data_IF_596329872092
#
_entry.id   IF_596329872092
#
_cell.length_a   1.000
_cell.length_b   1.000
_cell.length_c   1.000
_cell.angle_alpha   90.00
_cell.angle_beta   90.00
_cell.angle_gamma   90.00
#
_symmetry.space_group_name_H-M   'P 1'
#
loop_
_entity.id
_entity.type
_entity.pdbx_description
1 polymer ?
#
# COMPACT_ATOMS: atom_id res chain seq x y z
N UNK A 1 -6.00 16.70 -13.76
CA UNK A 1 -5.64 15.63 -12.17
C UNK A 1 -4.35 15.72 -12.97
N UNK A 2 -3.45 15.76 -11.48
CA UNK A 2 -1.62 15.64 -11.96
C UNK A 2 -2.00 13.96 -10.90
N UNK A 3 -1.19 13.65 -11.57
CA UNK A 3 -1.19 12.43 -11.19
C UNK A 3 0.41 11.82 -10.69
N UNK A 4 0.42 11.49 -9.23
CA UNK A 4 2.14 11.69 -8.98
C UNK A 4 2.41 9.80 -8.61
N UNK A 5 2.38 9.41 -9.69
CA UNK A 5 2.70 8.20 -9.55
C UNK A 5 3.34 7.69 -10.33
N UNK A 6 4.60 7.06 -10.00
CA UNK A 6 5.78 6.58 -10.55
C UNK A 6 6.64 4.75 -10.46
N UNK A 7 7.47 4.67 -10.99
CA UNK A 7 8.08 3.12 -10.17
C UNK A 7 9.25 3.73 -9.48
N UNK A 8 9.18 2.83 -7.94
CA UNK A 8 10.36 3.51 -7.23
C UNK A 8 11.54 3.38 -7.64
N UNK A 9 12.62 3.75 -7.15
CA UNK A 9 14.00 3.96 -7.24
C UNK A 9 14.43 3.67 -6.24
N UNK A 10 15.78 2.85 -6.36
CA UNK A 10 16.41 1.76 -4.98
C UNK A 10 16.78 3.15 -3.71
N UNK A 11 17.11 4.35 -4.65
CA UNK A 11 17.04 5.36 -3.39
C UNK A 11 15.67 6.35 -3.11
N UNK A 12 14.74 5.63 -3.18
CA UNK A 12 13.39 6.55 -3.02
C UNK A 12 13.16 5.84 -1.39
N UNK A 13 12.83 7.02 -0.15
CA UNK A 13 12.71 6.87 0.98
C UNK A 13 11.28 7.24 1.63
N UNK A 14 10.28 6.64 2.33
CA UNK A 14 9.21 7.06 2.47
C UNK A 14 7.92 6.51 1.65
N UNK A 15 6.97 7.25 1.32
CA UNK A 15 6.11 7.05 0.37
C UNK A 15 4.72 5.93 1.31
N UNK A 16 4.50 5.67 0.19
CA UNK A 16 3.27 4.54 -0.02
C UNK A 16 3.50 2.90 -0.21
N UNK A 17 3.53 1.88 0.28
CA UNK A 17 3.05 0.68 -0.74
C UNK A 17 1.19 0.48 -0.41
N UNK A 18 1.03 -0.29 -1.49
CA UNK A 18 -0.15 -0.96 -1.15
C UNK A 18 -0.17 -1.92 -0.72
N UNK A 19 -1.84 -2.24 -0.03
CA UNK A 19 -2.17 -3.45 0.48
C UNK A 19 -3.40 -3.76 -0.09
N UNK A 20 -3.49 -5.10 -0.87
CA UNK A 20 -4.60 -5.67 -1.02
C UNK A 20 -6.22 -5.93 -0.45
N UNK A 21 -6.84 -4.95 -0.72
CA UNK A 21 -8.08 -5.42 -0.29
C UNK A 21 -8.93 -6.49 -0.18
N UNK A 22 -9.25 -6.93 1.41
CA UNK A 22 -9.50 -8.55 1.24
C UNK A 22 -11.43 -8.69 0.40
N UNK A 23 -11.82 -6.97 0.03
CA UNK A 23 -12.91 -7.42 -0.98
C UNK A 23 -12.44 -7.84 -1.99
N UNK A 24 -11.64 -8.05 -2.73
CA UNK A 24 -10.91 -8.23 -3.82
C UNK A 24 -10.31 -9.20 -4.06
N UNK A 25 -9.49 -9.97 -2.97
CA UNK A 25 -9.07 -10.88 -2.64
C UNK A 25 -9.47 -11.84 -1.50
N UNK A 26 -10.59 -12.50 -1.81
CA UNK A 26 -11.25 -12.89 -0.05
C UNK A 26 -10.23 -13.65 0.50
N UNK A 27 -9.86 -15.18 0.38
CA UNK A 27 -9.30 -16.01 0.46
C UNK A 27 -7.63 -15.67 0.83
N UNK A 28 -6.75 -14.39 0.41
CA UNK A 28 -5.50 -13.88 0.38
C UNK A 28 -5.03 -14.99 -0.52
N UNK A 29 -3.55 -15.06 -0.17
CA UNK A 29 -2.53 -15.62 -0.72
C UNK A 29 -1.69 -16.49 0.46
N UNK A 30 -0.66 -17.67 -0.17
CA UNK A 30 0.30 -17.94 0.87
C UNK A 30 0.96 -16.81 1.77
N UNK A 31 1.42 -16.57 2.70
CA UNK A 31 2.42 -15.72 3.60
C UNK A 31 1.94 -13.72 3.46
N UNK A 32 0.49 -14.34 3.37
CA UNK A 32 -0.58 -12.64 3.29
C UNK A 32 -1.00 -12.41 4.62
N UNK A 33 -0.56 -11.59 5.46
CA UNK A 33 -1.42 -11.04 6.42
C UNK A 33 -2.07 -10.53 6.53
N UNK A 34 -3.30 -10.70 7.59
CA UNK A 34 -4.72 -10.45 7.33
C UNK A 34 -4.50 -8.91 8.41
N UNK A 35 -4.49 -7.55 8.09
CA UNK A 35 -4.41 -6.44 8.27
C UNK A 35 -5.60 -5.32 8.36
N UNK A 36 -5.55 -4.08 8.53
CA UNK A 36 -6.58 -2.70 8.48
C UNK A 36 -5.53 -1.83 8.08
N UNK A 37 -6.31 -1.04 6.93
CA UNK A 37 -5.65 -0.21 6.13
C UNK A 37 -5.84 1.48 7.87
N UNK A 38 -4.32 1.85 7.98
CA UNK A 38 -4.43 3.11 8.74
C UNK A 38 -5.29 4.23 8.28
N UNK A 39 -5.54 4.33 7.37
CA UNK A 39 -6.68 5.56 6.86
C UNK A 39 -7.97 5.45 6.82
N UNK A 40 -8.50 4.03 6.35
CA UNK A 40 -9.68 3.81 6.44
C UNK A 40 -10.40 2.66 6.92
N UNK A 41 -9.41 1.82 7.79
CA UNK A 41 -10.56 0.40 8.81
C UNK A 41 -10.38 -0.21 7.73
N UNK A 42 -10.38 -0.39 6.72
CA UNK A 42 -10.49 -1.80 5.67
C UNK A 42 -9.73 -2.68 5.78
N UNK A 43 -10.30 -4.24 5.49
CA UNK A 43 -9.29 -5.31 5.74
C UNK A 43 -8.46 -5.52 4.56
N UNK A 44 -7.47 -5.59 4.92
CA UNK A 44 -6.56 -5.67 4.01
C UNK A 44 -5.15 -6.78 4.03
N UNK A 45 -4.62 -7.30 2.93
CA UNK A 45 -3.79 -7.94 2.95
C UNK A 45 -2.55 -6.78 3.00
N UNK A 46 -1.11 -7.43 4.00
CA UNK A 46 0.15 -7.58 4.01
C UNK A 46 0.62 -8.20 3.49
N UNK A 47 1.51 -7.64 2.16
CA UNK A 47 2.52 -8.83 1.41
C UNK A 47 3.63 -9.10 2.36
N UNK A 48 4.55 -10.36 2.09
CA UNK A 48 5.57 -10.28 2.57
C UNK A 48 7.16 -9.72 2.06
N UNK A 49 6.95 -8.67 1.12
CA UNK A 49 7.60 -8.03 0.54
C UNK A 49 7.61 -6.24 1.68
N UNK A 50 6.00 -5.98 2.73
CA UNK A 50 6.22 -4.89 3.61
C UNK A 50 7.45 -4.20 4.05
N UNK A 51 8.10 -5.93 4.81
CA UNK A 51 9.01 -5.30 5.52
C UNK A 51 9.72 -4.44 4.51
N UNK A 52 10.50 -4.87 3.60
CA UNK A 52 11.01 -4.29 2.42
C UNK A 52 11.19 -2.30 2.28
N UNK A 53 9.29 -2.37 2.25
CA UNK A 53 9.01 -1.06 2.19
C UNK A 53 9.20 -0.38 3.28
N UNK A 54 8.65 -1.13 4.52
CA UNK A 54 8.86 -0.15 5.66
C UNK A 54 10.09 0.21 6.27
N UNK A 55 10.92 -0.56 6.04
CA UNK A 55 12.50 -0.53 5.68
C UNK A 55 13.07 0.22 5.41
N UNK A 56 12.34 0.74 4.13
CA UNK A 56 12.69 2.32 3.27
C UNK A 56 11.69 3.66 3.85
N UNK A 57 11.03 2.70 4.72
CA UNK A 57 9.91 4.35 5.46
C UNK A 57 8.68 4.41 4.92
N UNK A 58 8.15 3.48 3.88
CA UNK A 58 7.35 3.42 3.28
C UNK A 58 5.84 3.14 4.07
N UNK A 59 4.56 3.91 3.92
CA UNK A 59 3.34 3.72 5.10
C UNK A 59 2.91 2.50 4.04
N UNK A 60 1.76 1.46 4.92
CA UNK A 60 1.13 0.49 4.21
C UNK A 60 -0.38 1.53 3.81
N UNK A 61 -1.27 1.50 2.67
CA UNK A 61 -2.07 1.57 2.39
C UNK A 61 -2.60 0.94 1.76
N UNK A 62 -4.05 0.84 1.52
CA UNK A 62 -4.83 0.13 0.97
C UNK A 62 -5.34 0.45 -0.60
N UNK A 63 -5.03 -0.10 -1.86
CA UNK A 63 -4.56 0.35 -3.00
C UNK A 63 -5.45 1.50 -3.52
N UNK A 64 -6.83 1.46 -3.21
CA UNK A 64 -7.61 2.84 -3.17
C UNK A 64 -7.47 3.77 -2.50
N UNK A 65 -6.78 3.72 -0.83
CA UNK A 65 -6.33 4.76 -0.18
C UNK A 65 -4.75 5.84 -0.67
N UNK A 66 -4.23 4.61 -1.26
CA UNK A 66 -2.85 4.79 -1.95
C UNK A 66 -2.93 5.62 -3.10
N UNK A 67 -3.95 4.94 -4.18
CA UNK A 67 -4.40 5.66 -5.32
C UNK A 67 -5.07 7.21 -4.86
N UNK A 68 -5.54 7.56 -4.10
CA UNK A 68 -6.27 8.84 -3.88
C UNK A 68 -5.03 9.50 -3.45
N UNK A 69 -4.32 8.89 -2.64
CA UNK A 69 -3.15 10.09 -2.01
C UNK A 69 -2.00 10.57 -3.59
N UNK A 70 -1.89 9.88 -4.65
CA UNK A 70 -1.17 9.74 -5.90
C UNK A 70 -1.66 10.55 -6.83
N UNK A 71 -2.81 10.25 -6.72
CA UNK A 71 -3.60 11.31 -7.84
C UNK A 71 -4.36 12.47 -7.18
N UNK A 72 -4.41 12.99 -5.80
CA UNK A 72 -5.13 14.23 -5.32
C UNK A 72 -3.93 15.07 -5.05
N UNK A 73 -2.31 14.93 -5.92
CA UNK A 73 -1.26 15.92 -5.82
C UNK A 73 -1.29 16.91 -5.32
N UNK A 74 -0.98 16.86 -3.88
CA UNK A 74 -0.53 17.64 -3.24
C UNK A 74 1.40 17.82 -2.88
#
# INVERSE_FOLDING_TARGET
MRVAIEPRKATDHGGYYCMPLKVNVPTGRKDWKLTKCPECGAQCWELPLAEVAKAQGAKGLCTMCALKKGVSGR
#
